data_IF_518985569300
#
_entry.id   IF_518985569300
#
_cell.length_a   1.000
_cell.length_b   1.000
_cell.length_c   1.000
_cell.angle_alpha   90.00
_cell.angle_beta   90.00
_cell.angle_gamma   90.00
#
_symmetry.space_group_name_H-M   'P 1'
#
loop_
_entity.id
_entity.type
_entity.pdbx_description
1 polymer ?
#
# COMPACT_ATOMS: atom_id res chain seq x y z
N UNK A 1 8.35 1.48 23.68
CA UNK A 1 7.49 2.07 22.41
C UNK A 1 8.66 2.06 20.85
N UNK A 2 8.08 0.97 20.14
CA UNK A 2 9.19 0.88 19.51
C UNK A 2 8.67 1.52 17.96
N UNK A 3 8.03 2.89 17.62
CA UNK A 3 7.36 3.21 17.02
C UNK A 3 7.98 3.78 15.43
N UNK A 4 8.14 2.85 14.27
CA UNK A 4 8.59 3.49 13.17
C UNK A 4 9.93 2.72 12.76
N UNK A 5 10.66 1.60 14.09
CA UNK A 5 11.57 0.35 13.82
C UNK A 5 10.41 -0.74 12.55
N UNK A 6 11.49 -1.08 11.74
CA UNK A 6 11.04 -2.44 10.91
C UNK A 6 10.92 -3.54 12.11
N UNK A 7 9.62 -4.01 11.93
CA UNK A 7 9.12 -5.24 13.10
C UNK A 7 10.05 -6.62 12.91
N UNK A 8 10.32 -6.60 14.49
CA UNK A 8 11.55 -8.49 14.49
C UNK A 8 10.39 -9.18 14.60
N UNK A 9 9.30 -9.13 14.82
CA UNK A 9 8.28 -10.32 15.48
C UNK A 9 6.92 -10.11 14.34
N UNK A 10 6.40 -12.07 14.47
CA UNK A 10 5.59 -12.05 13.38
C UNK A 10 3.95 -11.00 13.92
N UNK A 11 2.92 -11.12 12.74
CA UNK A 11 1.91 -10.38 12.90
C UNK A 11 0.76 -10.80 11.83
N UNK A 12 -0.65 -10.55 12.29
CA UNK A 12 -1.53 -10.82 11.91
C UNK A 12 -2.60 -9.84 11.11
N UNK A 13 -3.01 -10.33 9.70
CA UNK A 13 -3.80 -9.17 9.51
C UNK A 13 -5.24 -9.40 9.77
N UNK A 14 -6.39 -8.85 10.37
CA UNK A 14 -7.54 -9.51 10.64
C UNK A 14 -8.14 -9.30 9.25
N UNK A 15 -9.31 -10.12 9.41
CA UNK A 15 -10.16 -10.55 7.84
C UNK A 15 -9.61 -11.34 6.71
N UNK A 16 -8.23 -11.72 6.97
CA UNK A 16 -7.59 -13.06 6.14
C UNK A 16 -7.16 -13.50 6.80
N UNK A 17 -6.72 -15.02 6.03
CA UNK A 17 -5.55 -15.98 6.30
C UNK A 17 -4.38 -15.76 6.16
N UNK A 18 -3.92 -14.73 5.27
CA UNK A 18 -3.22 -13.98 5.01
C UNK A 18 -1.79 -13.64 6.40
N UNK A 19 -0.35 -14.65 6.27
CA UNK A 19 0.57 -13.55 7.54
C UNK A 19 1.73 -13.56 6.77
N UNK A 20 1.79 -12.05 6.53
CA UNK A 20 2.95 -11.26 6.25
C UNK A 20 4.18 -12.13 6.26
N UNK A 21 5.07 -12.54 5.71
CA UNK A 21 6.58 -12.55 6.19
C UNK A 21 7.13 -11.22 6.75
N UNK A 22 8.23 -11.94 7.75
CA UNK A 22 9.28 -10.60 8.38
C UNK A 22 9.37 -9.71 7.53
N UNK A 23 9.43 -8.63 7.26
CA UNK A 23 10.23 -8.06 6.66
C UNK A 23 11.43 -7.47 6.67
N UNK A 24 12.35 -7.46 5.66
CA UNK A 24 13.86 -7.89 5.46
C UNK A 24 13.98 -5.98 4.94
N UNK A 25 15.07 -5.42 5.56
CA UNK A 25 15.73 -3.73 5.40
C UNK A 25 15.59 -3.71 3.67
N UNK A 26 16.72 -4.50 3.29
CA UNK A 26 17.28 -4.82 1.94
C UNK A 26 16.23 -5.47 0.81
N UNK A 27 15.28 -6.36 0.99
CA UNK A 27 14.25 -6.82 0.41
C UNK A 27 12.92 -5.15 0.12
N UNK A 28 13.01 -5.29 0.96
CA UNK A 28 12.01 -3.79 1.39
C UNK A 28 12.64 -2.71 0.24
N UNK A 29 13.45 -1.73 0.43
CA UNK A 29 14.52 -0.97 -0.41
C UNK A 29 14.66 -1.37 -1.95
N UNK A 30 14.84 -2.51 -2.10
CA UNK A 30 14.84 -3.36 -3.00
C UNK A 30 13.54 -3.41 -4.09
N UNK A 31 12.93 -3.74 -3.03
CA UNK A 31 10.55 -3.94 -4.09
C UNK A 31 10.83 -2.34 -4.00
N UNK A 32 10.89 -1.05 -3.21
CA UNK A 32 10.45 -0.20 -3.41
C UNK A 32 11.24 0.52 -4.73
N UNK A 33 12.51 0.46 -5.01
CA UNK A 33 13.17 1.06 -5.75
C UNK A 33 12.74 0.14 -7.10
N UNK A 34 12.34 -1.09 -6.73
CA UNK A 34 11.37 -1.79 -8.66
C UNK A 34 10.54 -1.34 -8.71
N UNK A 35 9.31 -0.27 -7.93
CA UNK A 35 8.12 -0.13 -8.12
C UNK A 35 8.54 1.11 -8.98
N UNK A 36 9.74 1.82 -8.14
CA UNK A 36 9.51 3.45 -8.52
C UNK A 36 10.09 3.53 -9.84
N UNK A 37 10.67 2.37 -10.33
CA UNK A 37 11.75 2.31 -11.53
C UNK A 37 10.86 1.84 -12.94
N UNK A 38 9.39 1.32 -12.46
CA UNK A 38 8.88 0.68 -13.58
C UNK A 38 8.49 2.25 -14.48
N UNK A 39 8.12 1.51 -15.98
CA UNK A 39 7.80 2.12 -16.79
C UNK A 39 6.31 2.02 -16.96
N UNK A 40 5.67 3.28 -16.14
CA UNK A 40 4.05 3.02 -15.78
C UNK A 40 4.08 4.58 -15.36
N UNK A 41 2.61 4.54 -15.40
CA UNK A 41 2.00 6.33 -14.52
C UNK A 41 2.28 6.40 -13.05
N UNK A 42 3.01 7.53 -13.27
CA UNK A 42 2.92 7.78 -11.48
C UNK A 42 1.98 7.95 -10.21
N UNK A 43 0.67 7.53 -11.02
CA UNK A 43 -0.26 7.43 -10.01
C UNK A 43 -0.27 5.83 -9.95
N UNK A 44 0.23 4.68 -10.80
CA UNK A 44 0.08 3.48 -10.71
C UNK A 44 1.10 2.73 -9.59
N UNK A 45 2.34 3.93 -9.80
CA UNK A 45 3.83 3.65 -8.94
C UNK A 45 3.43 3.82 -7.67
N UNK A 46 1.97 4.91 -7.23
CA UNK A 46 2.17 5.30 -5.80
C UNK A 46 0.79 4.39 -5.17
N UNK A 47 -0.24 3.77 -6.39
CA UNK A 47 -0.79 2.97 -5.76
C UNK A 47 -0.26 1.12 -5.34
N UNK A 48 0.86 1.48 -6.01
CA UNK A 48 1.41 -0.15 -6.22
C UNK A 48 2.52 -0.45 -5.29
N UNK A 49 2.91 1.49 -4.36
CA UNK A 49 3.76 1.38 -3.38
C UNK A 49 2.57 1.43 -1.80
N UNK A 50 1.51 2.32 -2.11
CA UNK A 50 0.66 2.19 -1.38
C UNK A 50 0.70 0.32 -0.64
N UNK A 51 -0.09 -0.63 -1.88
CA UNK A 51 -0.23 -1.58 -1.52
C UNK A 51 0.73 -2.80 -0.96
N UNK A 52 1.78 -2.30 -1.52
CA UNK A 52 2.90 -3.04 -0.99
C UNK A 52 2.83 -3.00 0.54
N UNK A 53 3.41 -1.22 0.81
CA UNK A 53 3.55 -1.33 2.03
C UNK A 53 2.54 -1.40 2.71
N UNK A 54 0.99 -1.75 2.67
CA UNK A 54 0.17 -2.25 3.23
C UNK A 54 0.25 -4.12 3.78
N UNK A 55 0.26 -4.59 2.37
CA UNK A 55 1.03 -6.39 2.70
C UNK A 55 1.74 -6.78 3.34
N UNK A 56 2.79 -6.08 3.42
CA UNK A 56 4.43 -6.34 4.26
C UNK A 56 4.60 -6.10 5.52
N UNK A 57 3.43 -5.37 6.17
CA UNK A 57 2.89 -4.95 7.06
C UNK A 57 4.54 -4.26 7.85
N UNK A 58 4.99 -2.94 7.28
CA UNK A 58 6.80 -3.51 7.36
C UNK A 58 6.88 -2.61 9.36
N UNK A 59 5.62 -1.99 9.58
CA UNK A 59 5.89 -1.66 10.94
C UNK A 59 4.94 -2.55 11.97
N UNK A 60 4.87 -2.47 13.37
CA UNK A 60 4.02 -3.12 14.40
C UNK A 60 2.32 -2.54 14.13
N UNK A 61 2.32 -1.42 14.25
CA UNK A 61 1.01 -1.00 14.00
C UNK A 61 1.36 -0.07 13.06
N UNK A 62 0.41 1.09 12.29
CA UNK A 62 -0.07 1.86 11.65
C UNK A 62 0.17 1.70 9.89
N UNK A 63 0.44 0.62 9.46
CA UNK A 63 1.60 -0.05 8.41
C UNK A 63 0.23 1.23 7.06
N UNK A 64 -1.11 0.89 7.41
CA UNK A 64 -2.61 1.55 6.37
C UNK A 64 -2.03 2.75 6.52
N UNK A 65 -2.05 3.57 7.68
CA UNK A 65 -2.25 5.25 7.65
C UNK A 65 -0.60 5.34 6.92
N UNK A 66 0.72 4.83 7.47
CA UNK A 66 2.05 5.13 6.76
C UNK A 66 2.05 5.07 4.87
N UNK A 67 0.84 4.10 4.85
CA UNK A 67 1.38 3.04 3.22
C UNK A 67 0.41 4.65 2.23
N UNK A 68 -0.71 5.15 2.89
CA UNK A 68 -1.51 6.23 2.24
C UNK A 68 -0.54 7.55 2.39
N UNK A 69 -0.40 7.84 3.23
CA UNK A 69 1.19 8.91 3.37
C UNK A 69 2.08 8.84 2.65
N UNK A 70 2.63 7.86 2.82
CA UNK A 70 4.22 7.69 1.92
C UNK A 70 3.81 7.38 -0.19
N UNK A 71 2.58 7.10 -0.12
CA UNK A 71 2.27 7.12 -1.19
C UNK A 71 1.79 8.73 -2.10
N UNK A 72 1.28 9.30 -0.92
CA UNK A 72 0.77 10.65 -1.26
C UNK A 72 1.70 11.44 -1.29
N UNK A 73 3.02 11.32 -0.76
CA UNK A 73 4.24 11.81 -0.66
C UNK A 73 5.27 11.89 -2.10
N UNK A 74 4.55 10.59 -2.50
CA UNK A 74 5.16 10.01 -3.85
C UNK A 74 4.52 11.02 -5.11
N UNK A 75 3.36 10.88 -5.04
CA UNK A 75 2.53 11.48 -5.94
C UNK A 75 2.51 13.06 -6.20
N UNK A 76 2.31 13.27 -4.82
CA UNK A 76 2.58 15.03 -4.89
C UNK A 76 3.96 15.62 -5.06
N UNK A 77 5.07 14.79 -4.92
CA UNK A 77 6.56 15.32 -5.60
C UNK A 77 6.44 15.37 -7.12
N UNK A 78 5.81 14.34 -7.91
CA UNK A 78 5.37 14.28 -8.96
C UNK A 78 4.13 14.85 -10.00
N UNK A 79 4.09 15.95 -8.96
CA UNK A 79 2.67 16.71 -9.55
C UNK A 79 1.21 16.12 -9.59
N UNK A 80 1.23 14.75 -9.48
CA UNK A 80 0.00 13.90 -9.75
C UNK A 80 -0.90 13.86 -9.09
N UNK A 81 -0.93 14.61 -7.82
CA UNK A 81 -2.33 15.16 -6.87
C UNK A 81 -1.88 13.95 -5.68
N UNK A 82 -3.18 13.64 -5.29
CA UNK A 82 -3.18 12.82 -3.87
C UNK A 82 -4.62 11.65 -4.42
N UNK A 83 -3.98 10.42 -3.41
CA UNK A 83 -4.79 9.37 -2.65
C UNK A 83 -5.81 9.77 -1.93
N UNK A 84 -7.04 9.46 -1.92
CA UNK A 84 -7.95 9.87 -0.69
C UNK A 84 -9.11 8.62 -0.75
N UNK A 85 -9.06 7.48 0.48
CA UNK A 85 -10.30 6.57 0.55
C UNK A 85 -11.20 7.09 0.60
N UNK A 86 -12.49 7.79 0.05
CA UNK A 86 -14.06 8.05 0.36
C UNK A 86 -14.40 7.24 1.55
N UNK A 87 -15.04 7.66 2.76
CA UNK A 87 -16.00 7.21 3.74
C UNK A 87 -16.99 6.13 3.11
N UNK A 88 -17.61 6.14 2.32
CA UNK A 88 -18.38 5.51 0.90
C UNK A 88 -17.76 4.10 0.80
N UNK A 89 -16.45 4.80 0.21
CA UNK A 89 -15.83 3.69 -0.98
C UNK A 89 -14.77 2.50 0.37
N UNK A 90 -14.87 2.82 2.02
CA UNK A 90 -14.16 2.25 2.65
C UNK A 90 -14.42 0.69 2.56
N UNK A 91 -15.88 0.75 2.38
CA UNK A 91 -16.38 -0.79 2.37
C UNK A 91 -15.88 -1.83 1.77
N UNK A 92 -15.97 -1.25 0.34
CA UNK A 92 -15.19 -1.94 -1.02
C UNK A 92 -14.18 -2.11 -1.09
N UNK A 93 -13.12 -1.31 -0.70
CA UNK A 93 -11.34 -1.05 -0.37
C UNK A 93 -11.11 -1.97 0.18
N UNK A 94 -11.92 -1.97 1.68
CA UNK A 94 -11.40 -3.04 2.69
C UNK A 94 -11.73 -4.67 1.94
N UNK A 95 -12.35 -4.69 1.59
CA UNK A 95 -12.82 -6.42 0.62
C UNK A 95 -11.69 -6.47 -0.50
N UNK A 96 -11.73 -5.38 -1.13
CA UNK A 96 -10.55 -5.86 -2.23
C UNK A 96 -9.17 -5.81 -2.16
N UNK A 97 -8.61 -5.24 -0.59
CA UNK A 97 -7.45 -5.15 0.02
C UNK A 97 -7.38 -6.87 0.56
N UNK A 98 -8.27 -7.31 1.29
CA UNK A 98 -8.35 -8.82 2.11
C UNK A 98 -8.24 -9.85 0.55
N UNK A 99 -8.95 -9.64 -0.47
CA UNK A 99 -8.39 -10.74 -1.39
C UNK A 99 -7.42 -10.26 -2.13
N UNK A 100 -6.59 -8.98 -2.56
CA UNK A 100 -4.98 -8.69 -2.56
C UNK A 100 -3.89 -9.81 -1.75
N UNK A 101 -4.45 -9.66 -0.33
CA UNK A 101 -3.87 -9.94 0.39
C UNK A 101 -3.79 -11.92 0.49
N UNK A 102 -4.84 -12.23 -0.45
CA UNK A 102 -5.07 -14.35 -0.26
C UNK A 102 -5.00 -14.05 -2.14
N UNK A 103 -4.22 -12.98 -2.21
CA UNK A 103 -3.98 -13.59 -3.80
C UNK A 103 -4.25 -13.38 -4.86
N UNK A 104 -5.35 -12.59 -4.58
CA UNK A 104 -5.87 -11.78 -5.82
C UNK A 104 -5.31 -10.93 -6.87
N UNK A 105 -5.21 -10.78 -7.77
CA UNK A 105 -4.50 -10.52 -8.86
C UNK A 105 -4.50 -8.71 -8.16
N UNK A 106 -3.52 -7.85 -8.26
CA UNK A 106 -3.52 -6.39 -7.87
C UNK A 106 -3.81 -5.69 -8.95
N UNK A 107 -4.31 -6.38 -10.18
CA UNK A 107 -5.11 -5.06 -11.01
C UNK A 107 -6.42 -4.81 -10.55
N UNK A 108 -7.27 -5.66 -9.86
CA UNK A 108 -8.55 -5.48 -9.61
C UNK A 108 -9.02 -4.26 -8.71
N UNK A 109 -7.62 -4.06 -7.42
CA UNK A 109 -7.79 -2.97 -6.39
C UNK A 109 -6.77 -1.69 -6.76
N UNK A 110 -6.06 -1.73 -7.38
CA UNK A 110 -5.55 -0.80 -8.71
C UNK A 110 -6.40 -0.28 -9.13
N UNK A 111 -7.14 -0.73 -10.32
CA UNK A 111 -8.22 0.10 -10.97
C UNK A 111 -9.48 0.47 -10.09
N UNK A 112 -9.63 -0.11 -8.86
CA UNK A 112 -10.60 0.42 -7.90
C UNK A 112 -10.32 1.70 -7.48
N UNK A 113 -8.83 2.09 -7.12
CA UNK A 113 -8.40 3.03 -6.28
C UNK A 113 -7.81 3.90 -7.34
N UNK A 114 -7.74 3.82 -8.42
CA UNK A 114 -7.02 4.53 -9.54
C UNK A 114 -8.84 5.60 -9.69
N UNK A 115 -9.86 5.06 -10.11
CA UNK A 115 -10.88 5.11 -10.04
C UNK A 115 -11.83 5.75 -9.13
N UNK A 116 -11.65 5.80 -7.89
CA UNK A 116 -12.33 5.84 -6.88
C UNK A 116 -11.89 7.23 -5.63
N UNK A 117 -10.38 7.02 -5.66
CA UNK A 117 -9.36 7.08 -4.27
C UNK A 117 -8.61 8.29 -5.30
N UNK A 118 -8.29 8.39 -6.53
CA UNK A 118 -7.25 9.60 -7.13
C UNK A 118 -7.84 10.57 -6.65
N UNK A 119 -7.33 11.48 -6.14
CA UNK A 119 -7.98 12.61 -6.32
C UNK A 119 -6.46 14.01 -7.65
N UNK A 120 -7.05 14.90 -8.88
CA UNK A 120 -5.66 15.33 -9.04
C UNK A 120 -6.31 16.75 -8.79
N UNK A 121 -5.19 17.91 -9.17
CA UNK A 121 -5.49 19.51 -8.30
C UNK A 121 -6.94 19.62 -9.86
#
# INVERSE_FOLDING_TARGET
>A
MEGGRIRGVPVTIGGTSYVPPLPNEFDVKDRITEIVAKESDDIEKAIELCLYCMKTQIFLDGNKRASVIFANHYLIAHGGGFIVIPEKEVPKFKQLLVKYYEGEDIAYIMRFMKEKCWKTF
#
